data_IF_359046446297
#
_entry.id   IF_359046446297
#
_cell.length_a   1.000
_cell.length_b   1.000
_cell.length_c   1.000
_cell.angle_alpha   90.00
_cell.angle_beta   90.00
_cell.angle_gamma   90.00
#
_symmetry.space_group_name_H-M   'P 1'
#
loop_
_entity.id
_entity.type
_entity.pdbx_description
1 polymer ?
#
# COMPACT_ATOMS: atom_id res chain seq x y z
N UNK A 1 -9.67 34.67 26.76
CA UNK A 1 -8.72 34.78 26.36
C UNK A 1 -8.13 35.73 25.38
N UNK A 2 -6.95 36.22 25.32
CA UNK A 2 -6.41 37.74 23.95
C UNK A 2 -5.39 36.94 23.32
N UNK A 3 -4.87 37.88 21.98
CA UNK A 3 -3.92 36.83 21.78
C UNK A 3 -2.34 37.49 22.15
N UNK A 4 -2.55 38.30 23.06
CA UNK A 4 -1.17 38.29 23.77
C UNK A 4 -1.02 37.69 24.55
N UNK A 5 -1.63 37.28 25.16
CA UNK A 5 -2.26 36.55 26.83
C UNK A 5 -1.64 35.26 25.90
N UNK A 6 -2.33 34.75 25.08
CA UNK A 6 -2.05 32.99 24.42
C UNK A 6 -0.28 33.05 24.05
N UNK A 7 0.07 34.53 23.41
CA UNK A 7 1.35 34.27 23.38
C UNK A 7 2.41 34.30 24.25
N UNK A 8 2.32 34.53 25.16
CA UNK A 8 2.67 34.26 26.92
C UNK A 8 2.81 32.84 26.80
N UNK A 9 1.16 32.53 27.32
CA UNK A 9 1.43 31.38 27.91
C UNK A 9 2.21 30.26 26.62
N UNK A 10 2.27 30.34 25.35
CA UNK A 10 3.19 30.08 24.37
C UNK A 10 4.75 30.03 24.48
N UNK A 11 4.99 31.27 24.64
CA UNK A 11 6.20 31.18 25.05
C UNK A 11 6.80 31.84 23.53
N UNK A 12 5.94 32.55 23.09
CA UNK A 12 5.97 33.04 21.43
C UNK A 12 5.71 34.66 20.83
N UNK A 13 6.04 34.99 20.33
CA UNK A 13 5.72 36.52 19.75
C UNK A 13 3.96 36.95 19.56
N UNK A 14 3.63 37.92 19.33
CA UNK A 14 2.55 38.39 19.06
C UNK A 14 1.75 38.02 17.60
N UNK A 15 3.39 38.26 16.93
CA UNK A 15 3.39 38.22 15.23
C UNK A 15 3.05 36.54 15.01
N UNK A 16 3.66 35.79 15.75
CA UNK A 16 3.86 34.37 15.29
C UNK A 16 2.44 34.07 15.33
N UNK A 17 1.25 34.50 16.67
CA UNK A 17 0.17 34.49 16.95
C UNK A 17 -0.46 34.47 15.82
N UNK A 18 -0.20 36.18 15.31
CA UNK A 18 -1.01 36.48 13.98
C UNK A 18 -0.82 35.38 13.18
N UNK A 19 0.44 34.89 12.91
CA UNK A 19 0.13 33.67 11.80
C UNK A 19 -0.36 33.31 12.07
N UNK A 20 -0.56 32.58 13.12
CA UNK A 20 -1.36 31.03 13.29
C UNK A 20 -2.89 31.66 13.22
N UNK A 21 -3.38 32.61 13.11
CA UNK A 21 -4.63 32.79 13.34
C UNK A 21 -4.66 33.16 11.07
N UNK A 22 -3.84 33.81 10.83
CA UNK A 22 -3.78 33.80 9.36
C UNK A 22 -3.97 32.42 8.94
N UNK A 23 -3.01 31.27 9.45
CA UNK A 23 -3.16 29.96 9.02
C UNK A 23 -4.26 29.47 9.10
N UNK A 24 -5.10 29.38 9.96
CA UNK A 24 -6.82 29.25 10.72
C UNK A 24 -6.59 28.48 11.79
N UNK A 25 -5.04 27.99 12.34
CA UNK A 25 -4.99 27.48 13.61
C UNK A 25 -5.05 27.99 14.37
N UNK A 26 -5.55 28.72 15.00
CA UNK A 26 -6.91 29.40 16.22
C UNK A 26 -7.98 29.48 15.84
N UNK A 27 -9.19 29.37 16.96
CA UNK A 27 -10.40 29.48 16.87
C UNK A 27 -10.81 30.17 17.87
N UNK A 28 -11.79 31.24 17.50
CA UNK A 28 -11.81 32.30 18.38
C UNK A 28 -13.86 31.39 18.52
N UNK A 29 -14.44 31.66 20.01
CA UNK A 29 -15.43 32.05 20.17
C UNK A 29 -16.18 33.56 20.75
N UNK A 30 -17.17 34.31 20.38
CA UNK A 30 -17.27 35.32 20.60
C UNK A 30 -16.92 36.52 20.95
N UNK A 31 -15.69 36.52 19.94
CA UNK A 31 -14.38 37.48 20.47
C UNK A 31 -13.16 37.32 20.98
N UNK A 32 -13.38 35.98 22.07
CA UNK A 32 -12.39 35.74 22.95
C UNK A 32 -11.58 34.34 21.62
N UNK A 33 -10.54 34.43 22.25
CA UNK A 33 -9.72 33.02 21.40
C UNK A 33 -9.82 31.80 22.94
N UNK A 34 -10.54 30.45 22.07
CA UNK A 34 -10.46 29.31 22.55
C UNK A 34 -9.35 28.28 22.58
N UNK A 35 -8.79 28.38 24.29
CA UNK A 35 -7.56 28.04 24.48
C UNK A 35 -7.39 26.75 23.94
N UNK A 36 -8.43 25.78 24.84
CA UNK A 36 -8.09 24.11 24.30
C UNK A 36 -8.26 23.45 22.82
N UNK A 37 -9.53 24.58 21.60
CA UNK A 37 -9.42 24.45 20.65
C UNK A 37 -8.41 24.70 19.52
N UNK A 38 -7.74 25.50 20.21
CA UNK A 38 -6.64 26.56 19.46
C UNK A 38 -5.32 25.56 19.89
N UNK A 39 -5.09 25.03 20.94
CA UNK A 39 -4.18 23.76 21.09
C UNK A 39 -4.05 22.73 20.46
N UNK A 40 -5.44 22.42 20.39
CA UNK A 40 -5.15 20.95 19.45
C UNK A 40 -5.13 21.29 18.17
N UNK A 41 -5.80 22.46 17.37
CA UNK A 41 -4.80 22.85 15.87
C UNK A 41 -3.26 22.81 15.81
N UNK A 42 -3.01 23.74 16.94
CA UNK A 42 -1.52 23.81 16.68
C UNK A 42 -0.76 22.71 17.15
N UNK A 43 -1.47 21.71 18.38
CA UNK A 43 -0.58 20.37 18.35
C UNK A 43 -0.71 19.07 16.63
N UNK A 44 -2.14 19.47 16.21
CA UNK A 44 -2.19 18.56 15.01
C UNK A 44 -1.11 19.09 13.66
N UNK A 45 -0.76 20.46 13.63
CA UNK A 45 0.39 21.43 12.97
C UNK A 45 2.02 21.72 12.87
N UNK A 46 2.13 22.15 14.06
CA UNK A 46 3.40 22.53 14.90
C UNK A 46 4.09 21.08 14.95
N UNK A 47 5.35 21.28 13.91
CA UNK A 47 6.45 20.07 13.77
C UNK A 47 7.07 21.35 15.44
N UNK A 48 7.08 19.96 16.67
CA UNK A 48 8.16 20.85 17.82
C UNK A 48 9.20 20.83 16.82
N UNK A 49 9.86 22.04 17.69
CA UNK A 49 11.18 22.02 16.81
C UNK A 49 11.58 23.23 15.68
N UNK A 50 10.40 23.57 14.92
CA UNK A 50 10.98 24.83 14.27
C UNK A 50 10.69 25.89 14.90
N UNK A 51 12.11 26.56 15.45
CA UNK A 51 11.96 27.61 16.16
C UNK A 51 11.75 29.08 15.49
N UNK A 52 11.00 30.00 16.37
CA UNK A 52 10.48 31.06 16.06
C UNK A 52 11.49 31.87 15.44
N UNK A 53 11.04 32.04 14.24
CA UNK A 53 11.87 32.28 12.97
C UNK A 53 11.36 33.95 13.95
N UNK A 54 12.26 34.46 14.39
CA UNK A 54 12.67 36.33 14.45
C UNK A 54 13.60 36.09 13.81
N UNK A 55 13.13 36.38 12.23
CA UNK A 55 14.20 37.08 11.26
C UNK A 55 14.43 38.76 11.98
N UNK A 56 15.29 38.61 12.51
CA UNK A 56 16.24 40.06 12.41
C UNK A 56 16.59 40.36 11.36
N UNK A 57 16.29 41.47 10.84
CA UNK A 57 16.34 41.75 8.95
C UNK A 57 17.71 42.26 9.28
N UNK A 58 18.18 41.66 8.72
CA UNK A 58 19.57 42.29 7.93
C UNK A 58 19.43 42.51 6.45
N UNK A 59 19.60 43.42 6.04
CA UNK A 59 19.32 43.76 4.82
C UNK A 59 20.81 42.74 3.68
N UNK A 60 20.33 42.48 2.80
CA UNK A 60 21.46 42.06 1.36
C UNK A 60 21.53 40.67 1.35
N UNK A 61 21.55 40.34 -0.02
CA UNK A 61 21.68 38.84 -0.48
C UNK A 61 20.68 38.18 -0.63
N UNK A 62 19.36 38.51 -1.72
CA UNK A 62 18.66 37.37 -2.27
C UNK A 62 20.05 36.08 -2.78
N UNK A 63 19.59 34.71 -2.20
CA UNK A 63 19.70 33.81 -3.54
C UNK A 63 18.94 32.56 -3.32
N UNK A 64 17.92 32.20 -3.72
CA UNK A 64 17.40 31.58 -3.71
C UNK A 64 18.08 30.15 -4.62
N UNK A 65 18.27 29.39 -4.01
CA UNK A 65 18.71 28.01 -4.19
C UNK A 65 17.63 27.30 -4.65
N UNK A 66 16.67 26.94 -5.71
CA UNK A 66 15.90 26.62 -6.36
C UNK A 66 16.30 24.46 -6.34
N UNK A 67 15.18 23.99 -5.73
CA UNK A 67 15.53 22.37 -5.62
C UNK A 67 14.65 22.42 -7.24
N UNK A 68 15.82 21.21 -7.89
CA UNK A 68 15.81 20.42 -9.05
C UNK A 68 14.47 19.51 -9.24
N UNK A 69 13.28 19.61 -9.63
CA UNK A 69 12.34 19.03 -10.10
C UNK A 69 12.71 17.35 -10.52
N UNK A 70 12.25 16.41 -9.47
CA UNK A 70 12.29 14.90 -10.06
C UNK A 70 10.77 14.30 -10.39
N UNK A 71 10.90 13.11 -10.65
CA UNK A 71 9.86 12.73 -12.25
C UNK A 71 8.34 12.32 -10.95
N UNK A 72 7.59 12.46 -11.87
CA UNK A 72 6.63 12.02 -11.29
C UNK A 72 6.46 10.59 -10.96
N UNK A 73 5.76 10.45 -9.62
CA UNK A 73 5.83 9.15 -8.80
C UNK A 73 4.09 8.86 -9.11
N UNK A 74 4.25 7.63 -9.43
CA UNK A 74 3.00 6.41 -9.47
C UNK A 74 2.01 6.96 -8.37
N UNK A 75 0.51 7.01 -8.22
CA UNK A 75 -0.18 7.05 -7.29
C UNK A 75 0.06 6.25 -6.07
N UNK A 76 0.27 6.16 -4.72
CA UNK A 76 0.42 5.37 -3.62
C UNK A 76 -0.95 4.81 -3.11
N UNK A 77 -2.32 5.39 -3.61
CA UNK A 77 -3.31 4.80 -3.22
C UNK A 77 -3.84 3.67 -4.59
N UNK A 78 -4.34 2.93 -3.73
CA UNK A 78 -5.25 1.53 -3.92
C UNK A 78 -7.01 1.61 -4.65
N UNK A 79 -6.66 0.92 -5.63
CA UNK A 79 -8.16 1.33 -6.20
C UNK A 79 -9.36 1.97 -5.71
N UNK A 80 -9.44 1.54 -5.19
CA UNK A 80 -10.39 1.34 -3.94
C UNK A 80 -10.59 3.19 -3.03
N UNK A 81 -9.28 4.15 -3.20
CA UNK A 81 -9.63 5.17 -3.49
C UNK A 81 -9.55 6.23 -4.71
N UNK A 82 -10.28 5.87 -5.99
CA UNK A 82 -10.92 6.61 -6.25
C UNK A 82 -11.94 7.56 -6.14
N UNK A 83 -11.69 8.93 -5.71
CA UNK A 83 -11.94 9.71 -5.38
C UNK A 83 -13.96 9.36 -5.99
N UNK A 84 -14.66 9.15 -5.58
CA UNK A 84 -15.82 8.75 -6.00
C UNK A 84 -17.02 10.08 -5.01
N UNK A 85 -17.61 10.58 -5.67
CA UNK A 85 -18.22 11.52 -5.36
C UNK A 85 -20.05 11.03 -5.13
N UNK A 86 -20.43 10.45 -4.09
CA UNK A 86 -21.67 9.89 -3.91
C UNK A 86 -22.70 10.40 -3.76
N UNK A 87 -24.19 10.03 -4.63
CA UNK A 87 -25.36 10.97 -4.86
C UNK A 87 -25.67 11.83 -3.49
N UNK A 88 -25.50 13.10 -3.86
CA UNK A 88 -26.11 13.93 -3.31
C UNK A 88 -24.51 14.93 -2.37
N UNK A 89 -23.29 14.01 -2.54
CA UNK A 89 -22.11 14.68 -1.74
C UNK A 89 -21.90 15.69 -2.72
N UNK A 90 -21.38 17.38 -2.10
CA UNK A 90 -20.33 18.05 -2.68
C UNK A 90 -19.08 17.40 -2.72
N UNK A 91 -18.26 18.31 -3.73
CA UNK A 91 -17.08 17.77 -3.82
C UNK A 91 -16.41 18.17 -2.37
N UNK A 92 -16.51 19.00 -1.37
CA UNK A 92 -16.37 19.59 -0.25
C UNK A 92 -16.31 18.60 0.82
N UNK A 93 -17.69 17.71 0.64
CA UNK A 93 -17.94 16.77 1.63
C UNK A 93 -16.97 15.67 1.07
N UNK A 94 -16.79 15.12 0.09
CA UNK A 94 -16.43 13.82 -0.71
C UNK A 94 -14.62 14.23 -0.23
N UNK A 95 -13.89 15.00 -0.81
CA UNK A 95 -12.97 15.55 0.42
C UNK A 95 -12.16 15.54 1.17
N UNK A 96 -13.38 16.13 1.95
CA UNK A 96 -13.27 16.27 3.53
C UNK A 96 -13.73 14.33 4.10
N UNK A 97 -14.36 13.64 3.78
CA UNK A 97 -14.66 12.28 4.06
C UNK A 97 -13.61 11.02 3.35
N UNK A 98 -12.76 11.33 2.15
CA UNK A 98 -11.38 10.81 2.15
C UNK A 98 -10.13 11.21 2.86
N UNK A 99 -10.21 12.68 2.93
CA UNK A 99 -9.05 13.35 4.06
C UNK A 99 -9.15 12.14 5.13
N UNK A 100 -10.79 12.22 5.39
CA UNK A 100 -10.77 11.47 7.34
C UNK A 100 -10.28 10.03 7.22
N UNK A 101 -10.70 9.07 5.86
CA UNK A 101 -10.59 7.97 5.84
C UNK A 101 -8.92 7.63 5.75
N UNK A 102 -8.24 8.57 4.68
CA UNK A 102 -7.10 8.42 4.73
C UNK A 102 -5.54 8.78 6.12
N UNK A 103 -6.60 9.53 6.95
CA UNK A 103 -5.90 9.64 7.74
C UNK A 103 -5.49 11.18 8.32
N UNK A 104 -6.09 11.75 7.94
CA UNK A 104 -6.00 13.45 8.02
C UNK A 104 -5.92 14.37 9.86
N UNK A 105 -7.06 12.83 10.62
CA UNK A 105 -7.14 13.14 12.06
C UNK A 105 -5.65 13.30 12.56
N UNK A 106 -4.47 12.19 11.62
CA UNK A 106 -3.40 12.24 12.92
C UNK A 106 -2.45 13.61 12.92
N UNK A 107 -2.01 13.21 13.60
CA UNK A 107 -0.88 14.50 13.83
C UNK A 107 0.86 13.94 13.30
N UNK A 108 1.47 14.95 13.09
CA UNK A 108 2.82 14.52 11.77
C UNK A 108 3.39 13.86 12.62
N UNK A 109 3.63 13.52 13.75
CA UNK A 109 4.82 12.59 14.22
C UNK A 109 3.80 10.90 13.76
N UNK A 110 2.69 10.78 14.36
CA UNK A 110 1.96 9.85 14.08
C UNK A 110 2.01 9.07 12.89
N UNK A 111 1.88 10.50 11.62
CA UNK A 111 2.03 10.18 10.37
C UNK A 111 3.30 9.69 9.64
N UNK A 112 4.23 10.27 10.23
CA UNK A 112 5.72 9.86 10.11
C UNK A 112 5.84 8.48 10.76
N UNK A 113 5.66 8.14 12.10
CA UNK A 113 5.41 6.84 12.44
C UNK A 113 4.80 5.34 11.58
N UNK A 114 3.64 6.16 11.13
CA UNK A 114 2.98 5.07 10.34
C UNK A 114 3.65 5.20 8.88
N UNK A 115 4.23 5.89 8.73
CA UNK A 115 4.98 6.12 7.54
C UNK A 115 5.97 4.99 7.53
N UNK A 116 6.72 5.05 8.47
CA UNK A 116 8.08 4.33 8.86
C UNK A 116 8.08 2.73 8.81
N UNK A 117 6.79 2.84 9.74
CA UNK A 117 6.62 1.31 10.12
C UNK A 117 5.88 1.05 8.71
N UNK A 118 4.68 1.35 7.67
CA UNK A 118 5.17 0.96 6.46
C UNK A 118 6.21 0.40 5.37
N UNK A 119 7.28 1.49 5.57
CA UNK A 119 8.33 1.47 5.03
C UNK A 119 9.15 0.32 5.50
N UNK A 120 9.45 -0.03 6.68
CA UNK A 120 9.83 -1.20 7.30
C UNK A 120 9.30 -2.17 6.80
N UNK A 121 7.88 -2.54 6.85
CA UNK A 121 6.89 -3.75 6.52
C UNK A 121 7.25 -4.43 5.02
N UNK A 122 7.27 -3.20 4.45
CA UNK A 122 7.67 -3.63 2.85
C UNK A 122 8.80 -4.09 2.76
N UNK A 123 9.97 -3.31 3.42
CA UNK A 123 11.74 -3.89 2.88
C UNK A 123 11.31 -5.30 3.45
N UNK A 124 10.69 -5.58 4.67
CA UNK A 124 10.48 -6.69 4.90
C UNK A 124 10.35 -8.12 4.29
N UNK A 125 9.31 -7.56 3.73
CA UNK A 125 8.48 -7.99 2.69
C UNK A 125 9.39 -8.49 1.33
N UNK A 126 9.87 -7.44 0.71
CA UNK A 126 11.03 -7.43 -0.25
C UNK A 126 12.00 -8.92 0.31
N UNK A 127 12.55 -8.64 1.78
CA UNK A 127 13.73 -9.28 1.96
C UNK A 127 13.17 -10.52 1.94
N UNK A 128 12.03 -10.90 2.49
CA UNK A 128 11.17 -12.39 2.63
C UNK A 128 11.01 -12.92 1.38
N UNK A 129 10.75 -12.40 0.26
CA UNK A 129 10.53 -12.48 -1.38
C UNK A 129 12.15 -12.88 -1.85
N UNK A 130 13.23 -12.03 -1.66
CA UNK A 130 14.62 -12.19 -1.96
C UNK A 130 15.18 -13.59 -1.80
N UNK A 131 14.80 -13.76 -0.16
CA UNK A 131 15.42 -15.16 0.74
C UNK A 131 14.72 -15.85 0.27
N UNK A 132 13.32 -15.98 -0.48
CA UNK A 132 12.56 -16.81 -0.90
C UNK A 132 11.86 -18.13 -0.08
N UNK A 133 11.70 -17.50 0.93
CA UNK A 133 10.86 -17.58 2.06
C UNK A 133 9.32 -17.20 2.13
N UNK A 134 9.12 -16.31 0.88
CA UNK A 134 7.46 -15.98 0.50
C UNK A 134 7.55 -15.78 -0.66
N UNK A 135 6.39 -16.22 -1.42
CA UNK A 135 5.69 -16.12 -2.88
C UNK A 135 4.41 -15.62 -2.65
N UNK A 136 4.07 -15.02 -4.01
CA UNK A 136 2.35 -14.62 -4.01
C UNK A 136 1.66 -16.20 -4.48
N UNK A 137 0.63 -15.57 -3.84
CA UNK A 137 -0.42 -16.91 -3.80
C UNK A 137 -1.20 -17.72 -5.36
N UNK A 138 -0.92 -16.11 -5.85
CA UNK A 138 -1.34 -15.95 -7.35
C UNK A 138 -0.31 -16.61 -8.23
N UNK A 139 1.08 -16.72 -7.88
CA UNK A 139 1.89 -17.47 -8.87
C UNK A 139 1.95 -18.89 -8.80
N UNK A 140 1.83 -19.17 -7.23
CA UNK A 140 1.87 -20.20 -7.10
C UNK A 140 0.86 -21.32 -7.72
N UNK A 141 -0.86 -20.55 -6.97
CA UNK A 141 -1.24 -21.43 -7.99
C UNK A 141 -1.52 -21.50 -9.59
N UNK A 142 -1.22 -20.23 -10.30
CA UNK A 142 -0.79 -20.09 -11.62
C UNK A 142 -0.17 -21.36 -12.31
N UNK A 143 1.19 -21.62 -11.39
CA UNK A 143 2.25 -22.36 -11.85
C UNK A 143 0.85 -24.33 -11.35
N UNK A 144 1.16 -24.19 -10.81
CA UNK A 144 0.15 -25.42 -10.25
C UNK A 144 -1.04 -25.87 -11.10
N UNK A 145 -1.83 -24.98 -11.59
CA UNK A 145 -2.85 -24.82 -12.25
C UNK A 145 -2.20 -25.01 -13.94
N UNK A 146 -1.82 -24.29 -14.51
CA UNK A 146 -0.67 -24.98 -15.71
C UNK A 146 -0.36 -26.48 -15.53
N UNK A 147 0.22 -27.10 -14.52
CA UNK A 147 0.67 -28.28 -14.37
C UNK A 147 -0.13 -29.25 -14.64
N UNK A 148 -1.35 -28.94 -13.67
CA UNK A 148 -2.88 -30.21 -13.34
C UNK A 148 -3.82 -29.64 -15.23
N UNK A 149 -3.36 -28.70 -15.76
CA UNK A 149 -4.03 -28.58 -16.99
C UNK A 149 -3.22 -29.15 -18.24
N UNK A 150 -2.09 -29.86 -18.20
CA UNK A 150 -0.86 -30.39 -18.49
C UNK A 150 -1.34 -31.55 -18.69
N UNK A 151 -1.64 -32.47 -16.95
CA UNK A 151 -2.27 -33.74 -16.99
C UNK A 151 -3.57 -34.03 -17.59
N UNK A 152 -4.47 -33.15 -17.26
CA UNK A 152 -5.68 -33.59 -17.75
C UNK A 152 -5.88 -33.67 -19.19
N UNK A 153 -5.20 -32.51 -19.64
CA UNK A 153 -4.68 -33.13 -21.28
C UNK A 153 -4.16 -34.28 -21.40
N UNK A 154 -3.01 -34.75 -20.86
CA UNK A 154 -2.75 -35.15 -21.24
C UNK A 154 -3.88 -37.32 -20.84
N UNK A 155 -4.03 -37.25 -19.65
CA UNK A 155 -5.47 -38.07 -19.18
C UNK A 155 -6.64 -38.23 -20.15
N UNK A 156 -7.05 -37.26 -20.56
CA UNK A 156 -7.91 -36.89 -21.87
C UNK A 156 -7.91 -37.87 -23.32
N UNK A 157 -6.38 -37.37 -23.12
CA UNK A 157 -6.10 -38.06 -24.98
C UNK A 157 -5.62 -39.89 -24.83
N UNK A 158 -5.44 -40.41 -23.73
CA UNK A 158 -5.41 -41.53 -23.69
C UNK A 158 -6.35 -42.82 -24.15
N UNK A 159 -8.11 -42.33 -24.58
CA UNK A 159 -8.68 -43.75 -25.17
C UNK A 159 -8.23 -43.17 -26.27
N UNK A 160 -8.22 -41.66 -26.99
CA UNK A 160 -7.91 -41.34 -28.51
C UNK A 160 -6.62 -42.44 -28.98
N UNK A 161 -5.63 -42.33 -28.57
CA UNK A 161 -4.72 -42.63 -28.83
C UNK A 161 -3.91 -44.13 -28.46
N UNK A 162 -4.74 -44.62 -27.65
CA UNK A 162 -4.26 -46.22 -27.15
C UNK A 162 -5.35 -47.09 -27.86
N UNK A 163 -6.74 -46.38 -27.97
CA UNK A 163 -8.05 -47.72 -28.21
C UNK A 163 -7.56 -48.31 -29.20
N UNK A 164 -6.97 -48.40 -30.53
CA UNK A 164 -6.54 -49.15 -31.27
C UNK A 164 -4.88 -50.76 -30.57
N UNK A 165 -4.58 -49.86 -29.34
CA UNK A 165 -3.82 -51.02 -28.99
C UNK A 165 -4.73 -52.10 -27.86
N UNK A 166 -5.74 -51.17 -26.90
CA UNK A 166 -6.13 -52.03 -26.11
C UNK A 166 -7.48 -52.90 -26.64
N UNK A 167 -7.91 -52.46 -28.35
CA UNK A 167 -8.87 -53.48 -28.53
C UNK A 167 -8.37 -54.81 -28.97
N UNK A 168 -6.80 -54.68 -29.24
CA UNK A 168 -6.37 -56.21 -29.46
C UNK A 168 -5.65 -56.73 -28.14
N UNK A 169 -6.15 -56.39 -27.51
CA UNK A 169 -6.11 -57.22 -25.63
C UNK A 169 -7.15 -58.42 -25.45
N UNK A 170 -7.13 -59.61 -25.30
CA UNK A 170 -8.34 -60.18 -25.03
C UNK A 170 -8.22 -60.89 -24.03
N UNK A 171 -8.05 -60.43 -22.52
CA UNK A 171 -8.78 -60.59 -21.24
C UNK A 171 -8.77 -59.38 -20.95
N UNK A 172 -9.52 -59.37 -19.73
CA UNK A 172 -9.88 -57.94 -18.93
C UNK A 172 -8.87 -57.50 -17.93
N UNK A 173 -8.23 -58.54 -17.57
CA UNK A 173 -7.02 -58.51 -16.47
C UNK A 173 -6.15 -57.37 -17.57
N UNK A 174 -6.26 -57.97 -19.08
CA UNK A 174 -4.74 -57.15 -19.89
C UNK A 174 -4.98 -55.32 -20.39
N UNK A 175 -6.70 -56.01 -20.39
CA UNK A 175 -7.37 -54.49 -20.49
C UNK A 175 -7.14 -53.22 -19.53
N UNK A 176 -6.83 -53.77 -18.16
CA UNK A 176 -6.74 -53.03 -16.92
C UNK A 176 -5.31 -52.73 -16.61
N UNK A 177 -4.24 -53.95 -16.40
CA UNK A 177 -3.10 -53.48 -16.53
C UNK A 177 -2.85 -52.45 -17.39
N UNK A 178 -2.97 -52.23 -18.47
CA UNK A 178 -2.35 -51.87 -19.99
C UNK A 178 -2.97 -50.22 -19.38
N UNK A 179 -4.38 -49.75 -19.27
CA UNK A 179 -5.07 -49.09 -18.75
C UNK A 179 -4.35 -48.58 -17.66
N UNK A 180 -4.25 -49.20 -16.38
CA UNK A 180 -3.27 -48.86 -15.39
C UNK A 180 -2.15 -48.10 -15.23
N UNK A 181 -1.33 -49.22 -16.91
CA UNK A 181 0.09 -48.53 -17.04
C UNK A 181 0.41 -46.87 -17.68
N UNK A 182 -0.70 -46.84 -18.52
CA UNK A 182 -0.54 -45.46 -19.09
C UNK A 182 -1.20 -44.40 -17.86
N UNK A 183 -2.55 -44.60 -17.52
CA UNK A 183 -2.09 -43.81 -16.32
C UNK A 183 -1.68 -43.68 -15.52
N UNK A 184 -0.35 -44.26 -15.00
CA UNK A 184 0.33 -44.34 -14.27
C UNK A 184 1.63 -43.57 -14.68
N UNK A 185 1.72 -43.75 -16.29
CA UNK A 185 3.19 -42.79 -17.05
C UNK A 185 2.64 -41.70 -17.13
N UNK A 186 0.91 -41.49 -17.46
CA UNK A 186 0.79 -39.50 -17.63
C UNK A 186 1.03 -39.10 -16.44
N UNK A 187 0.35 -39.87 -14.92
CA UNK A 187 1.01 -39.44 -13.94
C UNK A 187 2.40 -39.32 -13.10
N UNK A 188 3.26 -39.63 -13.77
CA UNK A 188 4.48 -39.59 -13.49
C UNK A 188 5.29 -38.67 -14.07
N UNK A 189 5.07 -38.57 -15.17
CA UNK A 189 5.04 -37.68 -16.46
C UNK A 189 5.99 -35.72 -15.90
N UNK A 190 4.37 -35.66 -14.53
CA UNK A 190 4.22 -34.93 -13.66
C UNK A 190 5.07 -34.44 -13.01
N UNK A 191 6.03 -35.91 -12.23
CA UNK A 191 6.78 -36.03 -10.92
C UNK A 191 8.28 -35.89 -11.61
N UNK A 192 8.33 -36.29 -13.28
CA UNK A 192 9.78 -35.79 -13.63
C UNK A 192 10.42 -34.30 -14.07
N UNK A 193 8.99 -33.20 -14.47
CA UNK A 193 9.12 -31.72 -14.33
C UNK A 193 9.81 -31.53 -13.03
N UNK A 194 9.29 -31.92 -12.00
CA UNK A 194 9.84 -31.46 -10.95
C UNK A 194 11.46 -31.65 -10.61
N UNK A 195 12.14 -32.23 -11.17
CA UNK A 195 13.77 -32.28 -10.67
C UNK A 195 14.69 -31.24 -11.70
N UNK A 196 13.72 -30.78 -12.58
CA UNK A 196 14.42 -29.69 -13.37
C UNK A 196 14.96 -28.24 -12.68
N UNK A 197 14.03 -27.72 -11.28
CA UNK A 197 14.07 -26.68 -10.57
C UNK A 197 15.04 -26.96 -9.61
N UNK A 198 16.03 -27.86 -9.74
CA UNK A 198 17.27 -27.82 -9.02
C UNK A 198 18.79 -27.78 -9.66
N UNK A 199 18.73 -26.68 -10.68
CA UNK A 199 19.72 -26.36 -11.19
C UNK A 199 19.93 -24.77 -11.54
#
# INVERSE_FOLDING_TARGET
MNQSEFATLHGVSRKTVTKWKERGWLVFQGGDLDVEASNELIARYRRDGLDAVTQEQNPVTQTLVGNKTSPKKSAVTSASARVTIKPGETVEQATARILIATGANMNIDEAKRVKENYLALREQLEYDRESRLVVAVEDVTRAVGEEYAKVRTRLLAIPSENAPRIHRLKTVLEVQDAMYGLIVEALEELTRDGEGINR
#
